data_IF_609145085359
#
_entry.id   IF_609145085359
#
_cell.length_a   1.000
_cell.length_b   1.000
_cell.length_c   1.000
_cell.angle_alpha   90.00
_cell.angle_beta   90.00
_cell.angle_gamma   90.00
#
_symmetry.space_group_name_H-M   'P 1'
#
loop_
_entity.id
_entity.type
_entity.pdbx_description
1 polymer ?
#
# COMPACT_ATOMS: atom_id res chain seq x y z
N UNK A 1 29.03 28.77 -8.70
CA UNK A 1 28.45 28.96 -7.43
C UNK A 1 28.01 27.56 -6.37
N UNK A 2 29.21 27.61 -5.37
CA UNK A 2 29.09 26.28 -4.18
C UNK A 2 28.65 26.73 -3.22
N UNK A 3 27.90 26.91 -2.03
CA UNK A 3 28.06 26.80 -1.28
C UNK A 3 27.17 25.83 -0.56
N UNK A 4 27.48 24.67 0.47
CA UNK A 4 27.15 23.64 0.85
C UNK A 4 27.64 23.79 2.45
N UNK A 5 26.61 23.73 3.36
CA UNK A 5 26.74 23.55 4.84
C UNK A 5 26.32 24.38 5.90
N UNK A 6 25.69 24.86 6.97
CA UNK A 6 25.64 24.50 7.72
C UNK A 6 24.81 23.75 9.09
N UNK A 7 24.95 22.39 9.58
CA UNK A 7 24.56 22.36 10.65
C UNK A 7 24.00 23.16 11.87
N UNK A 8 23.58 23.65 12.45
CA UNK A 8 23.29 24.02 13.91
C UNK A 8 22.45 23.35 15.27
N UNK A 9 23.22 22.82 16.02
CA UNK A 9 22.44 22.40 17.16
C UNK A 9 23.31 23.43 18.27
N UNK A 10 22.25 23.00 19.74
CA UNK A 10 22.13 24.22 20.68
C UNK A 10 21.27 25.09 20.88
N UNK A 11 20.57 25.73 21.97
CA UNK A 11 21.09 25.26 23.61
C UNK A 11 19.67 24.84 24.47
N UNK A 12 19.51 24.00 25.64
CA UNK A 12 19.08 24.81 26.57
C UNK A 12 19.24 23.60 27.75
N UNK A 13 19.80 23.68 28.20
CA UNK A 13 20.20 23.33 29.84
C UNK A 13 20.10 23.96 30.54
N UNK A 14 19.90 24.66 31.67
CA UNK A 14 19.68 25.57 32.63
C UNK A 14 19.64 24.52 34.02
N UNK A 15 20.36 23.90 34.67
CA UNK A 15 20.52 23.10 36.01
C UNK A 15 20.69 24.65 37.12
N UNK A 16 19.36 24.53 37.82
CA UNK A 16 19.38 25.05 38.75
C UNK A 16 19.48 24.20 40.17
N UNK A 17 20.10 24.52 40.54
CA UNK A 17 21.11 24.42 41.84
C UNK A 17 20.14 24.75 42.88
N UNK A 18 20.09 23.91 44.23
CA UNK A 18 19.02 24.09 45.02
C UNK A 18 20.00 24.63 46.63
N UNK A 19 18.83 25.20 47.46
CA UNK A 19 19.51 25.27 48.72
C UNK A 19 18.60 25.76 50.11
N UNK A 20 18.36 24.76 50.38
CA UNK A 20 17.56 24.28 52.22
C UNK A 20 18.17 25.69 53.03
N UNK A 21 16.78 26.16 53.62
CA UNK A 21 16.94 26.36 55.02
C UNK A 21 15.60 25.86 56.17
N UNK A 22 15.79 25.71 57.20
CA UNK A 22 14.67 24.34 58.13
C UNK A 22 13.37 24.83 58.53
N UNK A 23 12.86 24.37 59.23
CA UNK A 23 11.29 24.90 59.89
C UNK A 23 10.94 23.77 60.86
N UNK A 24 11.29 23.95 62.28
CA UNK A 24 11.35 22.97 63.59
C UNK A 24 10.03 22.34 62.94
N UNK A 25 9.95 20.96 63.90
CA UNK A 25 8.71 20.24 64.36
C UNK A 25 7.64 21.00 64.89
N UNK A 26 6.72 20.25 64.81
CA UNK A 26 5.43 20.46 65.63
C UNK A 26 4.59 19.03 65.64
N UNK A 27 4.18 18.65 67.03
CA UNK A 27 3.71 17.02 67.43
C UNK A 27 2.49 16.85 66.72
N UNK A 28 2.13 16.36 66.38
CA UNK A 28 0.95 14.93 65.64
C UNK A 28 0.10 15.20 66.53
N UNK A 29 -1.51 16.15 66.27
CA UNK A 29 -2.26 15.73 66.82
C UNK A 29 -3.36 14.71 65.50
N UNK A 30 -3.36 13.70 64.93
CA UNK A 30 -4.40 13.13 63.74
C UNK A 30 -5.51 13.12 64.64
N UNK A 31 -6.62 14.19 64.26
CA UNK A 31 -8.12 14.06 65.01
C UNK A 31 -8.27 13.37 63.46
N UNK A 32 -8.35 11.71 63.71
CA UNK A 32 -9.02 10.88 62.39
C UNK A 32 -10.91 11.57 62.65
N UNK A 33 -11.07 11.90 62.07
CA UNK A 33 -12.40 12.09 60.99
C UNK A 33 -12.68 10.94 60.30
N UNK A 34 -13.73 9.73 60.83
CA UNK A 34 -14.14 8.85 60.39
C UNK A 34 -15.35 9.31 59.29
N UNK A 35 -15.32 9.04 58.53
CA UNK A 35 -16.79 8.99 57.36
C UNK A 35 -16.62 10.05 56.71
N UNK A 36 -15.75 9.95 55.10
CA UNK A 36 -15.54 10.65 53.95
C UNK A 36 -15.28 9.95 52.98
N UNK A 37 -15.66 8.61 52.47
CA UNK A 37 -15.52 8.23 51.30
C UNK A 37 -15.82 8.68 49.96
N UNK A 38 -14.28 9.69 49.53
CA UNK A 38 -14.09 10.65 48.30
C UNK A 38 -14.19 9.06 47.17
N UNK A 39 -14.69 9.08 46.58
CA UNK A 39 -15.41 7.54 45.45
C UNK A 39 -14.51 8.83 44.39
N UNK A 40 -12.89 8.40 43.69
CA UNK A 40 -12.24 8.66 43.29
C UNK A 40 -12.68 8.49 41.70
N UNK A 41 -13.43 9.35 41.28
CA UNK A 41 -14.03 9.70 39.88
C UNK A 41 -12.60 9.22 38.46
N UNK A 42 -12.89 8.16 38.67
CA UNK A 42 -12.32 7.83 37.36
C UNK A 42 -12.72 7.79 35.96
N UNK A 43 -12.57 9.34 35.54
CA UNK A 43 -12.60 9.85 34.76
C UNK A 43 -12.15 9.06 33.70
N UNK A 44 -13.59 8.93 32.77
CA UNK A 44 -12.99 7.72 31.72
C UNK A 44 -12.01 8.58 30.48
N UNK A 45 -10.73 7.81 30.80
CA UNK A 45 -9.65 8.04 29.99
C UNK A 45 -10.13 7.38 28.69
N UNK A 46 -10.28 8.33 27.77
CA UNK A 46 -10.65 7.95 26.16
C UNK A 46 -9.63 6.87 25.50
N UNK A 47 -9.79 5.58 25.48
CA UNK A 47 -9.27 4.42 24.67
C UNK A 47 -8.24 4.54 23.57
N UNK A 48 -7.08 4.75 23.64
CA UNK A 48 -6.04 5.51 23.14
C UNK A 48 -6.29 4.54 21.89
N UNK A 49 -6.17 5.13 20.70
CA UNK A 49 -6.66 4.53 19.44
C UNK A 49 -5.64 3.31 19.46
N UNK A 50 -7.00 2.34 18.58
CA UNK A 50 -6.34 0.96 18.40
C UNK A 50 -5.80 0.88 16.93
N UNK A 51 -4.97 0.60 16.33
CA UNK A 51 -4.62 0.37 14.80
C UNK A 51 -3.90 -1.27 15.10
N UNK A 52 -4.72 -1.95 14.31
CA UNK A 52 -5.04 -3.46 13.61
C UNK A 52 -4.40 -4.34 12.40
N UNK A 53 -4.77 -3.16 11.66
CA UNK A 53 -3.89 -3.20 10.24
C UNK A 53 -2.48 -2.60 9.84
N UNK A 54 -1.77 -3.37 9.08
CA UNK A 54 -0.85 -2.70 8.17
C UNK A 54 -1.04 -2.44 6.62
N UNK A 55 -1.32 -1.14 6.17
CA UNK A 55 -1.63 -0.74 4.71
C UNK A 55 -0.69 -0.03 4.27
N UNK A 56 -0.88 0.36 2.96
CA UNK A 56 0.66 0.61 2.02
C UNK A 56 -0.76 1.76 1.28
N UNK A 57 -0.13 3.24 0.78
CA UNK A 57 -0.41 4.22 0.31
C UNK A 57 -0.49 3.99 -1.40
N UNK A 58 -1.34 3.86 -2.07
CA UNK A 58 -1.46 3.68 -3.58
C UNK A 58 -1.40 4.86 -4.35
N UNK A 59 -1.75 6.00 -3.85
CA UNK A 59 -1.59 7.10 -4.55
C UNK A 59 -0.20 7.82 -4.41
N UNK A 60 0.40 8.59 -5.45
CA UNK A 60 1.77 9.26 -5.89
C UNK A 60 2.14 9.66 -4.22
N UNK A 61 0.98 10.73 -3.75
CA UNK A 61 0.98 11.90 -2.75
C UNK A 61 -0.27 11.71 -2.12
N UNK A 62 -0.74 11.03 -1.09
CA UNK A 62 -2.06 11.42 -0.18
C UNK A 62 -2.12 12.06 1.20
N UNK A 63 -2.65 12.94 0.93
CA UNK A 63 -2.83 13.97 1.95
C UNK A 63 -3.60 13.16 3.16
N UNK A 64 -2.55 13.32 4.66
CA UNK A 64 -2.75 13.24 5.63
C UNK A 64 -3.50 14.10 6.42
N UNK A 65 -5.02 14.10 6.89
CA UNK A 65 -5.82 15.02 7.58
C UNK A 65 -6.36 14.97 9.08
N UNK A 66 -6.45 15.93 9.41
CA UNK A 66 -6.61 16.36 10.69
C UNK A 66 -8.07 15.43 11.39
N UNK A 67 -9.15 15.60 10.26
CA UNK A 67 -10.42 15.20 10.11
C UNK A 67 -10.83 14.01 9.17
N UNK A 68 -12.05 13.41 9.12
CA UNK A 68 -12.29 12.50 7.89
C UNK A 68 -12.81 13.55 7.17
N UNK A 69 -12.10 14.46 6.42
CA UNK A 69 -12.93 15.36 5.49
C UNK A 69 -11.55 15.48 4.66
N UNK A 70 -12.35 15.87 3.12
CA UNK A 70 -11.46 16.67 2.07
C UNK A 70 -11.43 18.37 2.68
N UNK A 71 -12.15 19.36 3.41
CA UNK A 71 -11.65 20.38 3.64
C UNK A 71 -10.80 20.13 5.16
N UNK A 72 -10.72 19.58 5.74
CA UNK A 72 -9.52 19.18 6.96
C UNK A 72 -8.37 19.86 6.57
N UNK A 73 -7.53 20.17 7.78
CA UNK A 73 -6.29 20.74 7.73
C UNK A 73 -5.52 19.60 7.30
N UNK A 74 -4.52 19.82 6.48
CA UNK A 74 -3.27 18.84 5.95
C UNK A 74 -1.80 18.80 6.72
N UNK A 75 -1.81 17.79 7.50
CA UNK A 75 -0.35 17.32 8.21
C UNK A 75 0.96 17.51 7.76
N UNK A 76 0.14 16.37 6.99
CA UNK A 76 1.84 16.17 5.95
C UNK A 76 1.17 15.46 4.58
N UNK A 77 2.04 14.65 3.70
CA UNK A 77 1.57 14.12 3.04
C UNK A 77 2.10 12.65 2.39
N UNK A 78 1.88 11.88 2.12
CA UNK A 78 2.42 10.56 2.32
C UNK A 78 2.71 9.92 1.07
N UNK A 79 3.97 9.95 0.51
CA UNK A 79 4.04 8.90 -0.84
C UNK A 79 3.81 7.49 -1.18
N UNK A 80 3.46 7.63 -2.21
CA UNK A 80 3.30 5.83 -2.85
C UNK A 80 4.19 4.90 -1.99
N UNK A 81 3.50 3.29 -1.49
CA UNK A 81 3.91 2.90 -0.79
C UNK A 81 4.32 3.26 0.67
N UNK A 82 4.04 4.35 1.19
CA UNK A 82 4.38 4.31 2.29
C UNK A 82 3.69 2.80 3.37
N UNK A 83 4.48 2.63 4.45
CA UNK A 83 3.70 1.89 5.23
C UNK A 83 3.04 2.52 6.19
N UNK A 84 1.59 2.41 6.32
CA UNK A 84 1.04 2.62 7.36
C UNK A 84 0.32 1.67 8.58
N UNK A 85 0.18 2.69 9.95
CA UNK A 85 -0.69 1.89 10.45
C UNK A 85 -2.09 1.94 10.89
N UNK A 86 -3.43 1.21 10.18
CA UNK A 86 -4.73 1.97 10.21
C UNK A 86 -5.55 1.25 11.25
N UNK A 87 -6.56 1.98 11.58
CA UNK A 87 -7.47 1.96 12.74
C UNK A 87 -8.35 1.56 12.71
N UNK A 88 -9.18 3.18 13.06
CA UNK A 88 -10.78 3.59 12.78
C UNK A 88 -11.24 3.54 11.45
N UNK A 89 -12.19 3.48 10.94
CA UNK A 89 -12.61 3.92 10.17
C UNK A 89 -13.62 4.28 9.86
N UNK A 90 -14.24 5.42 9.13
CA UNK A 90 -15.25 6.30 9.48
C UNK A 90 -16.09 6.55 8.10
N UNK A 91 -16.75 6.44 7.05
CA UNK A 91 -17.16 7.36 5.97
C UNK A 91 -16.35 7.07 4.74
N UNK A 92 -15.64 6.47 5.03
CA UNK A 92 -14.09 6.29 3.59
C UNK A 92 -13.30 6.92 4.16
N UNK A 93 -13.07 7.22 5.36
CA UNK A 93 -11.98 7.38 6.05
C UNK A 93 -10.99 6.53 7.05
N UNK A 94 -9.79 6.63 7.11
CA UNK A 94 -9.24 5.63 7.84
C UNK A 94 -8.60 6.30 8.41
N UNK A 95 -8.57 6.15 10.09
CA UNK A 95 -7.27 6.76 10.48
C UNK A 95 -6.13 5.79 10.79
N UNK A 96 -5.16 6.78 10.55
CA UNK A 96 -3.38 6.01 10.34
C UNK A 96 -2.74 6.34 11.23
N UNK A 97 -1.48 5.99 11.61
CA UNK A 97 -0.47 6.25 11.81
C UNK A 97 0.54 6.00 10.93
N UNK A 98 1.28 7.27 11.19
CA UNK A 98 2.53 7.24 9.79
C UNK A 98 3.63 8.44 10.21
N UNK A 99 4.82 8.24 10.29
CA UNK A 99 5.44 9.36 10.42
C UNK A 99 5.67 10.36 11.63
N UNK A 100 5.62 9.06 12.98
CA UNK A 100 5.02 9.92 13.92
C UNK A 100 3.82 10.66 14.12
N UNK A 101 2.89 10.86 12.99
CA UNK A 101 2.21 11.53 13.21
C UNK A 101 0.53 10.90 12.97
N UNK A 102 -0.42 10.65 14.00
CA UNK A 102 -1.87 10.77 13.63
C UNK A 102 -2.92 11.34 12.64
N UNK A 103 -3.60 10.71 11.76
CA UNK A 103 -4.54 11.40 11.31
C UNK A 103 -5.62 10.59 9.98
N UNK A 104 -6.14 11.29 9.42
CA UNK A 104 -7.31 10.63 8.75
C UNK A 104 -6.87 10.75 7.25
N UNK A 105 -7.10 9.60 6.31
CA UNK A 105 -6.81 9.44 5.23
C UNK A 105 -7.88 8.51 3.90
N UNK A 106 -8.03 9.16 2.62
CA UNK A 106 -9.03 8.43 2.40
C UNK A 106 -8.85 7.27 1.70
N UNK A 107 -9.87 6.48 2.30
CA UNK A 107 -9.96 4.56 2.36
C UNK A 107 -9.24 4.16 1.27
N UNK A 108 -9.61 4.36 -0.52
CA UNK A 108 -9.71 4.01 -1.26
C UNK A 108 -8.27 4.54 -2.02
N UNK A 109 -7.52 5.01 -1.30
CA UNK A 109 -6.13 5.16 -1.45
C UNK A 109 -5.22 4.12 -0.37
N UNK A 110 -5.68 3.58 0.40
CA UNK A 110 -4.78 2.44 1.17
C UNK A 110 -5.04 0.79 0.26
N UNK A 111 -3.99 -0.12 0.21
CA UNK A 111 -3.86 -1.52 -0.09
C UNK A 111 -2.98 -2.29 0.88
N UNK A 112 -3.52 -3.62 0.80
CA UNK A 112 -3.27 -4.48 1.99
C UNK A 112 -1.59 -4.57 1.59
N UNK A 113 -1.21 -4.41 0.30
CA UNK A 113 -0.09 -4.63 -0.42
C UNK A 113 0.96 -3.26 -0.59
N UNK A 114 2.02 -3.66 -0.90
CA UNK A 114 3.02 -2.24 -1.71
C UNK A 114 2.08 -2.39 -3.11
N UNK A 115 2.02 -1.37 -3.62
CA UNK A 115 1.90 -1.19 -4.95
C UNK A 115 2.82 -1.02 -5.81
N UNK A 116 3.21 -2.64 -6.64
CA UNK A 116 4.22 -2.66 -7.65
C UNK A 116 4.10 -1.54 -8.29
N UNK A 117 5.10 -1.24 -9.11
CA UNK A 117 5.62 -0.55 -9.81
C UNK A 117 4.98 -0.82 -11.24
N UNK A 118 3.59 -0.66 -12.04
CA UNK A 118 3.34 -0.84 -12.99
C UNK A 118 4.26 -0.81 -13.79
N UNK A 119 5.11 -1.78 -14.49
CA UNK A 119 6.50 -1.49 -15.14
C UNK A 119 6.18 -0.79 -16.12
N UNK A 120 6.13 0.52 -16.61
CA UNK A 120 5.83 1.26 -17.65
C UNK A 120 6.83 0.77 -18.53
N UNK A 121 6.22 -0.28 -19.38
CA UNK A 121 6.85 -1.45 -21.04
C UNK A 121 6.72 0.14 -21.39
N UNK A 122 8.08 1.27 -21.54
CA UNK A 122 8.16 1.52 -22.93
C UNK A 122 7.76 1.14 -23.71
N UNK A 123 6.98 1.63 -24.31
CA UNK A 123 6.33 2.07 -25.79
C UNK A 123 7.53 2.26 -26.38
N UNK A 124 8.05 1.36 -27.09
CA UNK A 124 9.68 1.60 -27.42
C UNK A 124 9.37 1.51 -29.14
N UNK A 125 8.88 2.33 -29.94
CA UNK A 125 9.03 2.14 -31.26
C UNK A 125 10.05 1.66 -31.88
N UNK A 126 10.11 0.30 -31.89
CA UNK A 126 11.41 -0.76 -32.29
C UNK A 126 10.91 -1.66 -33.11
N UNK A 127 11.64 -1.94 -34.00
CA UNK A 127 11.42 -3.23 -34.81
C UNK A 127 12.73 -4.21 -33.93
N UNK A 128 12.13 -5.15 -34.16
CA UNK A 128 12.99 -6.44 -33.40
C UNK A 128 12.27 -6.86 -32.01
N UNK A 129 11.73 -8.10 -31.90
CA UNK A 129 12.05 -8.73 -30.64
C UNK A 129 10.19 -8.41 -29.94
N UNK A 130 9.42 -9.27 -30.63
CA UNK A 130 8.14 -10.17 -30.10
C UNK A 130 7.20 -9.84 -29.35
N UNK A 131 6.40 -9.16 -29.34
CA UNK A 131 5.09 -9.51 -29.04
C UNK A 131 4.13 -9.36 -30.04
N UNK A 132 2.57 -10.17 -29.54
CA UNK A 132 2.11 -10.59 -30.18
C UNK A 132 1.52 -9.27 -30.52
N UNK A 133 1.52 -9.06 -32.14
CA UNK A 133 0.20 -8.55 -32.74
C UNK A 133 -1.33 -8.79 -33.37
N UNK A 134 -1.79 -7.52 -33.42
CA UNK A 134 -3.86 -7.98 -33.35
C UNK A 134 -3.38 -7.98 -34.89
N UNK A 135 -4.67 -9.28 -35.24
CA UNK A 135 -4.59 -10.26 -36.23
C UNK A 135 -5.28 -9.12 -37.73
N UNK A 136 -4.07 -8.83 -38.26
CA UNK A 136 -4.42 -8.99 -39.82
C UNK A 136 -4.60 -10.25 -40.45
N UNK A 137 -4.44 -10.38 -41.39
CA UNK A 137 -4.70 -11.76 -42.26
C UNK A 137 -2.70 -12.61 -42.22
N UNK A 138 -1.97 -11.87 -41.31
CA UNK A 138 -0.28 -12.48 -40.65
C UNK A 138 -0.92 -13.16 -39.72
N UNK A 139 -1.92 -13.95 -39.48
CA UNK A 139 -2.63 -14.52 -38.14
C UNK A 139 -2.15 -16.30 -38.21
N UNK A 140 -1.26 -16.80 -39.89
CA UNK A 140 -1.60 -18.25 -39.62
C UNK A 140 0.13 -18.21 -39.94
N UNK A 141 0.82 -18.31 -39.12
CA UNK A 141 2.35 -18.69 -39.20
C UNK A 141 2.62 -19.56 -40.08
N UNK A 142 3.97 -19.70 -40.31
CA UNK A 142 4.64 -20.34 -41.24
C UNK A 142 4.71 -22.00 -40.88
N UNK A 143 4.32 -22.21 -39.05
CA UNK A 143 3.85 -23.16 -39.04
C UNK A 143 3.30 -24.64 -39.40
N UNK A 144 3.70 -25.46 -39.86
CA UNK A 144 3.14 -26.14 -41.12
C UNK A 144 2.90 -27.78 -40.69
N UNK A 145 3.64 -28.22 -39.56
CA UNK A 145 3.97 -29.08 -39.01
C UNK A 145 3.36 -29.21 -37.56
N UNK A 146 3.08 -30.43 -36.67
CA UNK A 146 2.36 -30.63 -35.59
C UNK A 146 3.29 -30.26 -34.72
N UNK A 147 4.91 -30.34 -34.87
CA UNK A 147 6.03 -30.66 -33.90
C UNK A 147 5.89 -29.16 -33.39
N UNK A 148 5.61 -28.19 -34.40
CA UNK A 148 5.68 -26.83 -34.33
C UNK A 148 4.57 -26.19 -33.38
N UNK A 149 3.41 -26.78 -33.33
CA UNK A 149 2.36 -26.26 -32.40
C UNK A 149 2.38 -26.73 -30.90
N UNK A 150 2.17 -25.58 -29.67
CA UNK A 150 2.13 -26.11 -29.17
C UNK A 150 1.24 -25.92 -28.30
N UNK A 151 0.34 -25.94 -28.74
CA UNK A 151 -1.31 -25.96 -28.55
C UNK A 151 -2.12 -26.90 -29.27
N UNK A 152 -3.22 -27.79 -28.67
CA UNK A 152 -4.44 -28.20 -29.36
C UNK A 152 -5.43 -27.07 -30.07
N UNK A 153 -5.56 -25.90 -28.70
CA UNK A 153 -6.62 -24.47 -29.14
C UNK A 153 -6.00 -23.97 -30.13
N UNK A 154 -4.22 -23.43 -30.62
CA UNK A 154 -3.65 -23.71 -31.47
C UNK A 154 -3.90 -24.10 -32.72
N UNK A 155 -3.79 -25.31 -32.69
CA UNK A 155 -3.93 -26.31 -33.46
C UNK A 155 -5.71 -26.07 -34.44
N UNK A 156 -6.37 -26.21 -33.51
CA UNK A 156 -7.72 -25.96 -33.62
C UNK A 156 -8.00 -24.69 -34.81
N UNK A 157 -7.46 -23.81 -34.48
CA UNK A 157 -7.30 -21.94 -35.10
C UNK A 157 -6.35 -22.42 -36.51
N UNK A 158 -5.73 -22.75 -36.39
CA UNK A 158 -5.07 -22.99 -37.40
C UNK A 158 -5.66 -23.36 -38.66
N UNK A 159 -6.29 -24.71 -38.57
CA UNK A 159 -7.59 -26.00 -39.03
C UNK A 159 -8.15 -24.95 -39.91
N UNK A 160 -9.18 -23.68 -38.66
CA UNK A 160 -10.13 -23.74 -39.25
C UNK A 160 -10.07 -21.60 -40.08
N UNK A 161 -8.96 -21.51 -39.51
CA UNK A 161 -8.41 -20.06 -40.29
C UNK A 161 -7.63 -20.03 -41.03
N UNK A 162 -6.53 -21.15 -41.55
CA UNK A 162 -5.81 -21.15 -42.43
C UNK A 162 -5.80 -21.26 -43.45
N UNK A 163 -5.32 -21.27 -44.56
CA UNK A 163 -5.35 -21.77 -46.06
C UNK A 163 -4.37 -23.11 -46.46
N UNK A 164 -3.48 -23.19 -45.64
CA UNK A 164 -2.54 -25.06 -45.10
C UNK A 164 -3.30 -25.69 -44.02
N UNK A 165 -4.51 -24.81 -43.32
CA UNK A 165 -4.40 -25.93 -41.64
C UNK A 165 -4.90 -27.27 -42.24
N UNK A 166 -5.79 -27.51 -43.29
CA UNK A 166 -5.96 -29.17 -43.50
C UNK A 166 -5.12 -29.86 -43.54
N UNK A 167 -3.54 -29.59 -44.02
CA UNK A 167 -2.62 -30.49 -43.43
C UNK A 167 -2.21 -30.62 -42.18
N UNK A 168 -3.10 -30.00 -41.32
CA UNK A 168 -2.93 -30.63 -39.61
C UNK A 168 -3.23 -31.82 -38.88
N UNK A 169 -4.57 -31.97 -40.02
CA UNK A 169 -5.99 -33.07 -39.95
C UNK A 169 -5.20 -34.21 -41.10
N UNK A 170 -4.20 -35.56 -40.44
CA UNK A 170 -4.00 -35.95 -41.22
C UNK A 170 -4.80 -37.43 -41.20
N UNK A 171 -5.86 -37.78 -40.67
CA UNK A 171 -6.40 -38.76 -40.50
C UNK A 171 -8.19 -38.28 -41.27
N UNK A 172 -8.24 -36.82 -41.38
CA UNK A 172 -9.53 -35.94 -41.80
C UNK A 172 -10.92 -36.51 -41.28
N UNK A 173 -10.48 -36.24 -39.61
CA UNK A 173 -11.49 -36.47 -38.84
C UNK A 173 -12.05 -35.28 -38.37
N UNK A 174 -11.29 -34.08 -38.19
CA UNK A 174 -11.81 -32.48 -38.00
C UNK A 174 -10.72 -32.25 -36.74
N UNK A 175 -9.90 -33.12 -36.16
CA UNK A 175 -9.13 -33.25 -35.08
C UNK A 175 -7.91 -32.90 -35.38
N UNK A 176 -7.09 -31.50 -35.42
CA UNK A 176 -5.72 -31.34 -35.84
C UNK A 176 -4.78 -32.01 -34.90
N UNK A 177 -3.43 -32.63 -35.13
CA UNK A 177 -2.36 -32.67 -34.20
C UNK A 177 -3.03 -33.54 -33.43
N UNK A 178 -2.92 -34.76 -33.47
CA UNK A 178 -3.37 -35.49 -32.59
C UNK A 178 -2.40 -36.13 -31.27
N UNK A 179 -1.30 -35.66 -31.63
CA UNK A 179 -0.37 -35.95 -30.25
C UNK A 179 -0.11 -34.74 -28.95
N UNK A 180 -1.56 -33.88 -29.58
CA UNK A 180 -1.65 -32.41 -28.78
C UNK A 180 -3.19 -32.70 -29.00
N UNK A 181 -3.92 -32.76 -29.17
CA UNK A 181 -5.48 -32.92 -29.70
C UNK A 181 -6.53 -34.09 -29.23
N UNK A 182 -6.08 -35.43 -28.87
CA UNK A 182 -6.40 -36.14 -28.35
C UNK A 182 -6.93 -35.83 -26.82
#
# INVERSE_FOLDING_TARGET
>A
MRKLFWVLAGIMVLAALGNIIGGTDTPVTARVDPAGGQAVVRADIPAAPRFDATLFVSANSLNLREAPSTSGRVLTSLPRNTRVLAGERRSGWVLISAQGRIGWVSERYLTGAPVEPAISVPTRNQPGYGVVQRQTAASCPSRRYCSQIGSCREARRYLANCSWGGALDGDGDGVPCESICR
#
